data_IF_950389932795
#
_entry.id   IF_950389932795
#
_cell.length_a   1.000
_cell.length_b   1.000
_cell.length_c   1.000
_cell.angle_alpha   90.00
_cell.angle_beta   90.00
_cell.angle_gamma   90.00
#
_symmetry.space_group_name_H-M   'P 1'
#
loop_
_entity.id
_entity.type
_entity.pdbx_description
1 polymer ?
#
# COMPACT_ATOMS: atom_id res chain seq x y z
N UNK A 1 2.81 -21.16 2.69
CA UNK A 1 3.84 -20.59 2.32
C UNK A 1 3.12 -20.01 0.80
N UNK A 2 3.15 -18.45 0.96
CA UNK A 2 2.69 -18.22 -0.25
C UNK A 2 3.67 -18.15 -1.70
N UNK A 3 2.46 -18.18 -2.92
CA UNK A 3 3.14 -18.50 -3.77
C UNK A 3 4.39 -17.76 -4.24
N UNK A 4 5.70 -18.07 -4.95
CA UNK A 4 6.62 -16.85 -5.59
C UNK A 4 6.33 -16.75 -7.01
N UNK A 5 6.87 -15.61 -7.06
CA UNK A 5 6.42 -14.77 -8.66
C UNK A 5 5.17 -14.22 -8.51
N UNK A 6 4.99 -13.47 -6.93
CA UNK A 6 3.77 -13.11 -7.30
C UNK A 6 3.73 -11.53 -7.20
N UNK A 7 3.16 -10.46 -7.52
CA UNK A 7 2.88 -8.88 -7.29
C UNK A 7 2.14 -9.69 -5.89
N UNK A 8 3.08 -9.39 -4.58
CA UNK A 8 2.76 -9.33 -2.62
C UNK A 8 3.16 -8.24 -2.38
N UNK A 9 3.33 -7.00 -3.03
CA UNK A 9 3.25 -5.65 -2.14
C UNK A 9 3.01 -4.49 -3.47
N UNK A 10 2.08 -3.83 -2.92
CA UNK A 10 1.73 -2.47 -3.32
C UNK A 10 2.04 -1.06 -2.69
N UNK A 11 2.45 -0.10 -3.36
CA UNK A 11 3.09 1.17 -2.83
C UNK A 11 1.23 2.23 -3.47
N UNK A 12 1.01 2.80 -2.37
CA UNK A 12 0.09 3.51 -3.14
C UNK A 12 0.08 5.16 -2.05
N UNK A 13 0.32 6.32 -3.25
CA UNK A 13 0.42 7.62 -2.43
C UNK A 13 -0.96 8.33 -2.28
N UNK A 14 -0.77 8.75 -0.87
CA UNK A 14 -2.05 9.20 -0.48
C UNK A 14 -1.96 10.81 0.05
N UNK A 15 -2.83 11.71 0.17
CA UNK A 15 -2.88 13.06 0.46
C UNK A 15 -2.86 13.05 2.09
N UNK A 16 -3.46 12.16 2.61
CA UNK A 16 -4.17 12.05 4.58
C UNK A 16 -3.54 10.14 4.32
N UNK A 17 -3.08 9.62 5.39
CA UNK A 17 -3.43 8.55 5.89
C UNK A 17 -4.01 8.00 6.34
N UNK A 18 -4.58 8.82 7.35
CA UNK A 18 -5.85 8.68 8.30
C UNK A 18 -7.16 8.63 7.50
N UNK A 19 -7.23 9.61 7.01
CA UNK A 19 -8.64 8.98 5.84
C UNK A 19 -8.63 8.12 4.65
N UNK A 20 -7.30 7.33 4.45
CA UNK A 20 -6.90 6.29 3.77
C UNK A 20 -7.29 4.86 4.46
N UNK A 21 -6.76 4.98 5.67
CA UNK A 21 -6.65 4.13 6.83
C UNK A 21 -8.07 3.82 7.24
N UNK A 22 -9.10 4.84 7.12
CA UNK A 22 -10.34 5.20 7.85
C UNK A 22 -11.23 4.01 6.67
N UNK A 23 -11.21 5.02 5.56
CA UNK A 23 -11.80 3.93 4.24
C UNK A 23 -11.42 2.80 4.22
N UNK A 24 -10.15 2.24 3.71
CA UNK A 24 -9.81 1.00 3.33
C UNK A 24 -9.77 0.55 4.32
N UNK A 25 -10.10 0.42 5.78
CA UNK A 25 -10.43 -0.47 6.50
C UNK A 25 -11.80 -0.85 7.09
N UNK A 26 -12.73 0.35 6.65
CA UNK A 26 -14.22 0.58 6.27
C UNK A 26 -14.64 -0.66 4.94
N UNK A 27 -14.24 -0.51 3.83
CA UNK A 27 -14.25 -1.39 2.86
C UNK A 27 -13.75 -2.25 2.78
N UNK A 28 -12.68 -2.75 3.15
CA UNK A 28 -11.63 -4.08 3.05
C UNK A 28 -11.79 -4.77 3.94
N UNK A 29 -11.54 -4.19 5.30
CA UNK A 29 -11.69 -4.46 6.40
C UNK A 29 -10.16 -5.29 6.31
N UNK A 30 -9.05 -4.57 5.83
CA UNK A 30 -7.52 -4.35 5.93
C UNK A 30 -7.24 -3.76 7.43
N UNK A 31 -6.05 -4.57 7.64
CA UNK A 31 -4.96 -4.03 8.91
C UNK A 31 -4.14 -3.34 8.72
N UNK A 32 -3.57 -2.63 9.77
CA UNK A 32 -2.54 -1.47 9.25
C UNK A 32 -1.61 -1.47 10.32
N UNK A 33 -0.84 -0.85 10.21
CA UNK A 33 0.47 -0.41 11.22
C UNK A 33 1.23 0.83 10.99
N UNK A 34 1.31 1.74 11.40
CA UNK A 34 1.65 3.31 11.23
C UNK A 34 3.55 3.36 11.72
N UNK A 35 3.99 3.97 11.03
CA UNK A 35 6.05 3.73 11.22
C UNK A 35 6.11 5.46 11.15
N UNK A 36 5.31 6.12 11.51
CA UNK A 36 5.59 7.72 11.76
C UNK A 36 4.33 8.42 11.20
N UNK A 37 5.42 9.56 10.50
CA UNK A 37 3.75 10.61 9.88
C UNK A 37 3.90 10.54 8.61
N UNK A 38 4.64 10.25 7.64
CA UNK A 38 4.78 9.93 6.44
C UNK A 38 4.46 8.39 5.82
N UNK A 39 4.47 7.51 6.37
CA UNK A 39 3.91 5.98 5.89
C UNK A 39 2.94 5.32 7.09
N UNK A 40 2.17 4.32 6.10
CA UNK A 40 1.84 3.41 6.78
C UNK A 40 1.60 2.09 6.25
N UNK A 41 1.79 0.73 6.67
CA UNK A 41 1.56 -0.29 5.99
C UNK A 41 0.43 -0.77 6.13
N UNK A 42 -0.20 -0.91 5.45
CA UNK A 42 -1.25 -2.26 5.53
C UNK A 42 -1.04 -3.35 4.98
N UNK A 43 -1.87 -4.84 5.42
CA UNK A 43 -2.87 -6.60 5.13
C UNK A 43 -3.63 -6.17 4.44
N UNK A 44 -4.16 -7.23 3.78
CA UNK A 44 -5.48 -7.40 3.24
C UNK A 44 -5.21 -9.13 3.43
N UNK A 45 -4.41 -9.67 4.69
CA UNK A 45 -4.30 -11.05 4.68
C UNK A 45 -3.31 -12.13 3.43
N UNK A 46 -3.20 -11.53 2.14
CA UNK A 46 -2.61 -12.04 1.31
C UNK A 46 -1.75 -11.31 0.64
N UNK A 47 -1.64 -10.50 0.38
CA UNK A 47 -1.04 -9.25 -0.17
C UNK A 47 -0.53 -8.12 1.11
N UNK A 48 0.37 -7.59 0.89
CA UNK A 48 0.96 -6.31 2.49
C UNK A 48 1.27 -5.11 1.30
N UNK A 49 0.96 -4.07 1.67
CA UNK A 49 1.41 -2.89 1.26
C UNK A 49 1.53 -1.65 1.80
N UNK A 50 1.59 -0.53 1.09
CA UNK A 50 1.99 0.72 1.89
C UNK A 50 1.17 2.44 1.32
N UNK A 51 1.01 2.34 2.11
CA UNK A 51 0.71 4.32 2.28
C UNK A 51 1.48 4.94 2.63
N UNK A 52 2.09 5.89 1.59
CA UNK A 52 3.06 6.85 1.82
C UNK A 52 2.35 8.12 1.42
N UNK A 53 2.88 9.13 2.24
CA UNK A 53 2.32 10.67 2.14
C UNK A 53 2.70 11.28 0.75
N UNK A 54 2.20 11.47 0.16
CA UNK A 54 2.27 12.45 -0.95
C UNK A 54 1.40 13.86 -0.86
N UNK A 55 2.25 15.31 -1.74
CA UNK A 55 1.87 16.22 -1.38
C UNK A 55 0.17 16.49 -2.16
N UNK A 56 0.22 15.94 -3.18
CA UNK A 56 -1.42 16.01 -4.07
C UNK A 56 -1.06 14.23 -4.29
N UNK A 57 -2.36 14.08 -4.85
CA UNK A 57 -2.92 13.38 -5.41
C UNK A 57 -2.72 12.13 -6.44
N UNK A 58 -1.97 10.60 -6.64
CA UNK A 58 -1.90 10.87 -7.94
C UNK A 58 -2.49 10.82 -8.89
N UNK A 59 -1.95 11.19 -10.24
CA UNK A 59 -2.80 11.53 -11.73
C UNK A 59 -3.38 10.08 -11.92
N UNK A 60 -4.81 10.44 -12.38
CA UNK A 60 -5.93 9.43 -13.12
C UNK A 60 -5.23 8.28 -14.43
N UNK A 61 -4.23 8.84 -14.66
CA UNK A 61 -3.81 8.65 -15.63
C UNK A 61 -2.99 7.09 -15.69
N UNK A 62 -3.07 6.32 -14.22
CA UNK A 62 -2.18 4.54 -14.26
C UNK A 62 -1.77 4.49 -13.03
N UNK A 63 -1.33 3.47 -13.32
CA UNK A 63 -0.88 2.98 -11.68
C UNK A 63 0.73 2.40 -12.00
N UNK A 64 1.75 3.02 -11.25
CA UNK A 64 2.86 2.44 -11.24
C UNK A 64 3.02 1.13 -10.63
N UNK A 65 3.09 0.08 -11.59
CA UNK A 65 3.99 -1.17 -10.52
C UNK A 65 5.32 -1.39 -10.33
N UNK A 66 6.27 -1.65 -9.34
CA UNK A 66 7.35 -2.18 -9.50
C UNK A 66 7.66 -3.53 -9.68
N UNK A 67 8.95 -4.23 -9.81
CA UNK A 67 8.92 -5.58 -9.65
C UNK A 67 10.28 -5.87 -9.31
N UNK A 68 10.65 -5.53 -7.79
CA UNK A 68 11.79 -6.13 -7.32
C UNK A 68 11.97 -7.66 -7.60
N UNK A 69 12.85 -8.25 -8.68
CA UNK A 69 13.91 -9.77 -8.42
C UNK A 69 15.02 -9.69 -7.93
N UNK A 70 15.13 -9.85 -6.58
CA UNK A 70 16.91 -9.59 -5.80
C UNK A 70 17.39 -11.54 -6.61
N UNK A 71 18.07 -11.31 -7.08
CA UNK A 71 19.12 -12.43 -7.66
C UNK A 71 19.44 -13.06 -6.69
N UNK A 72 19.04 -14.45 -6.39
CA UNK A 72 19.79 -15.12 -5.19
C UNK A 72 21.21 -15.87 -6.24
#
# INVERSE_FOLDING_TARGET
MRAEKRIDYVEIPVTDLKKARDFFSELFAWSFQEWGDDYMSFSDGQMDGGFRRAPEAAPSSGVLVIFLQLKS
#
